data_IF_626983447931
#
_entry.id   IF_626983447931
#
_cell.length_a   1.000
_cell.length_b   1.000
_cell.length_c   1.000
_cell.angle_alpha   90.00
_cell.angle_beta   90.00
_cell.angle_gamma   90.00
#
_symmetry.space_group_name_H-M   'P 1'
#
loop_
_entity.id
_entity.type
_entity.pdbx_description
1 polymer ?
#
# COMPACT_ATOMS: atom_id res chain seq x y z
N UNK A 1 1.44 2.73 2.83
CA UNK A 1 2.16 1.23 1.83
C UNK A 1 1.22 1.03 0.87
N UNK A 2 1.37 0.58 -0.15
CA UNK A 2 0.82 0.46 -1.63
C UNK A 2 2.32 -0.65 -2.15
N UNK A 3 1.51 -1.88 -2.89
CA UNK A 3 2.24 -2.84 -3.35
C UNK A 3 1.03 -3.36 -4.63
N UNK A 4 1.92 -3.13 -5.71
CA UNK A 4 1.82 -4.06 -6.94
C UNK A 4 2.48 -5.43 -7.41
N UNK A 5 1.28 -6.34 -7.98
CA UNK A 5 1.85 -8.16 -7.71
C UNK A 5 1.21 -8.34 -9.02
N UNK A 6 1.64 -9.52 -9.02
CA UNK A 6 1.22 -10.40 -10.53
C UNK A 6 0.07 -11.00 -10.24
N UNK A 7 -0.95 -10.79 -9.29
CA UNK A 7 -2.11 -11.36 -9.51
C UNK A 7 -2.59 -10.76 -7.72
N UNK A 8 -4.01 -10.75 -8.08
CA UNK A 8 -4.84 -10.55 -6.42
C UNK A 8 -4.85 -11.81 -5.61
N UNK A 9 -4.34 -12.89 -5.86
CA UNK A 9 -4.69 -14.02 -4.91
C UNK A 9 -3.44 -14.53 -3.82
N UNK A 10 -4.08 -13.85 -2.56
CA UNK A 10 -2.93 -14.12 -1.50
C UNK A 10 -2.71 -15.77 -1.12
N UNK A 11 -1.57 -16.33 -1.42
CA UNK A 11 -1.28 -17.76 -0.74
C UNK A 11 -0.90 -18.26 -2.11
N UNK A 12 -1.53 -18.02 -3.59
CA UNK A 12 -1.36 -18.53 -4.65
C UNK A 12 -0.03 -18.00 -5.00
N UNK A 13 1.00 -18.74 -5.97
CA UNK A 13 1.67 -18.43 -6.79
C UNK A 13 2.32 -16.60 -7.43
N UNK A 14 2.01 -16.10 -6.51
CA UNK A 14 2.03 -14.73 -6.70
C UNK A 14 3.23 -14.03 -5.94
N UNK A 15 3.08 -12.98 -6.98
CA UNK A 15 5.18 -12.37 -6.44
C UNK A 15 4.82 -10.56 -6.71
N UNK A 16 5.24 -10.06 -5.64
CA UNK A 16 5.31 -8.94 -5.56
C UNK A 16 6.46 -7.94 -7.19
N UNK A 17 5.95 -7.02 -7.64
CA UNK A 17 6.53 -6.73 -8.20
C UNK A 17 6.79 -4.83 -8.27
N UNK A 18 5.93 -4.63 -7.17
CA UNK A 18 6.49 -3.28 -6.88
C UNK A 18 5.96 -2.62 -5.70
N UNK A 19 6.48 -2.27 -4.44
CA UNK A 19 6.17 -1.89 -3.28
C UNK A 19 6.50 -0.67 -3.14
N UNK A 20 5.80 0.17 -2.35
CA UNK A 20 5.85 1.53 -1.71
C UNK A 20 5.71 1.80 -0.55
N UNK A 21 6.31 2.83 0.01
CA UNK A 21 6.07 3.28 1.36
C UNK A 21 6.02 4.98 1.62
N UNK A 22 5.04 5.70 2.34
CA UNK A 22 5.40 6.89 2.83
C UNK A 22 5.49 7.11 4.60
N UNK A 23 7.28 7.01 4.97
CA UNK A 23 6.78 6.96 6.08
C UNK A 23 6.44 8.65 6.71
N UNK A 24 5.43 8.76 7.48
CA UNK A 24 4.89 9.94 8.62
C UNK A 24 5.22 9.85 9.89
N UNK A 25 6.14 11.01 10.19
CA UNK A 25 6.35 11.05 11.69
C UNK A 25 5.79 12.68 12.47
N UNK A 26 4.75 12.58 13.24
CA UNK A 26 4.26 13.87 13.88
C UNK A 26 3.54 14.54 12.68
N UNK A 27 2.28 13.72 12.12
CA UNK A 27 2.05 14.06 10.70
C UNK A 27 2.71 14.91 9.71
N UNK A 28 4.06 14.94 9.35
CA UNK A 28 5.26 15.07 8.50
C UNK A 28 5.38 14.15 7.85
N UNK A 29 5.31 14.10 6.54
CA UNK A 29 6.24 13.17 5.78
C UNK A 29 7.91 13.30 6.06
N UNK A 30 8.53 12.17 6.69
CA UNK A 30 9.71 11.56 6.64
C UNK A 30 10.80 10.88 5.57
N UNK A 31 9.98 10.28 5.22
CA UNK A 31 10.86 9.46 3.97
C UNK A 31 9.80 9.04 2.96
N UNK A 32 10.17 8.92 1.95
CA UNK A 32 9.50 7.86 0.71
C UNK A 32 10.41 6.89 0.32
N UNK A 33 9.80 5.63 -0.27
CA UNK A 33 10.75 4.72 -0.54
C UNK A 33 9.95 3.28 -1.40
N UNK A 34 10.12 3.71 -2.62
CA UNK A 34 9.63 2.51 -3.88
C UNK A 34 10.73 1.76 -4.01
N UNK A 35 10.63 0.51 -4.81
CA UNK A 35 11.01 -0.40 -5.14
C UNK A 35 10.54 -1.05 -6.12
N UNK A 36 10.76 -0.96 -7.62
CA UNK A 36 10.11 -2.61 -8.28
C UNK A 36 11.49 -4.20 -7.75
N UNK A 37 10.24 -5.27 -8.21
CA UNK A 37 10.90 -6.13 -8.07
C UNK A 37 10.96 -7.28 -8.89
N UNK A 38 12.18 -7.99 -9.07
CA UNK A 38 11.98 -8.95 -9.98
C UNK A 38 11.34 -10.44 -9.82
N UNK A 39 9.89 -10.81 -9.79
CA UNK A 39 9.18 -11.55 -9.59
C UNK A 39 9.61 -12.90 -10.06
N UNK A 40 10.53 -13.10 -10.51
CA UNK A 40 11.09 -14.41 -11.05
C UNK A 40 9.82 -15.48 -11.97
N UNK A 41 8.97 -14.65 -12.68
CA UNK A 41 8.17 -14.78 -13.00
C UNK A 41 7.48 -13.82 -14.20
N UNK A 42 6.80 -14.51 -15.01
CA UNK A 42 6.04 -13.60 -16.34
C UNK A 42 4.93 -12.41 -15.49
N UNK A 43 4.83 -11.57 -15.49
CA UNK A 43 3.86 -10.93 -15.36
C UNK A 43 2.67 -10.51 -16.22
N UNK A 44 1.11 -11.39 -16.32
CA UNK A 44 0.62 -11.14 -16.88
C UNK A 44 0.02 -10.33 -17.36
N UNK A 45 -0.38 -10.23 -18.72
CA UNK A 45 -0.68 -9.13 -19.41
C UNK A 45 -1.63 -8.17 -19.09
N UNK A 46 -2.75 -8.32 -18.79
CA UNK A 46 -3.91 -7.72 -17.73
C UNK A 46 -2.90 -6.89 -16.97
N UNK A 47 -2.14 -7.57 -15.72
CA UNK A 47 -1.53 -6.59 -14.48
C UNK A 47 -0.81 -5.98 -15.49
N UNK A 48 0.63 -6.00 -16.49
CA UNK A 48 0.94 -5.07 -17.19
C UNK A 48 0.13 -3.63 -17.92
N UNK A 49 -1.03 -4.00 -18.27
CA UNK A 49 -2.21 -3.40 -18.79
C UNK A 49 -2.60 -2.21 -17.38
N UNK A 50 -2.87 -2.96 -15.87
CA UNK A 50 -3.70 -2.33 -14.94
C UNK A 50 -1.84 -1.17 -14.22
N UNK A 51 -1.04 -1.87 -14.20
CA UNK A 51 0.01 -1.42 -13.12
C UNK A 51 0.99 -0.33 -14.03
N UNK A 52 0.79 -0.85 -15.64
CA UNK A 52 2.15 0.23 -16.37
C UNK A 52 3.13 -0.70 -16.38
N UNK A 53 3.44 -1.23 -15.76
CA UNK A 53 5.20 -2.26 -14.93
C UNK A 53 4.60 -3.76 -16.66
N UNK A 54 6.01 -3.46 -16.77
CA UNK A 54 6.15 -4.46 -17.96
C UNK A 54 7.63 -5.25 -17.40
N UNK A 55 7.30 -7.11 -18.34
CA UNK A 55 8.63 -7.82 -17.80
C UNK A 55 9.72 -7.05 -18.47
N UNK A 56 9.67 -6.31 -19.13
CA UNK A 56 10.68 -5.71 -19.02
C UNK A 56 11.53 -5.01 -18.10
N UNK A 57 10.51 -4.23 -17.63
CA UNK A 57 10.98 -3.50 -16.54
C UNK A 57 11.59 -3.57 -15.15
N UNK A 58 11.02 -5.30 -14.76
CA UNK A 58 11.26 -5.66 -13.69
C UNK A 58 12.97 -6.70 -13.98
N UNK A 59 13.35 -6.88 -15.06
CA UNK A 59 13.90 -7.88 -15.59
C UNK A 59 15.23 -8.18 -14.38
N UNK A 60 15.58 -6.17 -14.75
CA UNK A 60 17.00 -6.64 -13.56
C UNK A 60 17.05 -5.33 -12.71
N UNK A 61 15.54 -5.40 -11.68
CA UNK A 61 14.84 -5.58 -10.26
C UNK A 61 15.82 -6.35 -9.76
N UNK A 62 15.80 -5.77 -8.22
CA UNK A 62 16.46 -6.39 -7.20
C UNK A 62 15.10 -7.91 -7.20
N UNK A 63 15.61 -8.92 -6.58
CA UNK A 63 14.93 -9.92 -5.97
C UNK A 63 13.85 -9.94 -4.68
N UNK A 64 13.03 -10.45 -4.11
CA UNK A 64 12.78 -9.59 -2.74
C UNK A 64 13.34 -9.80 -1.82
N UNK A 65 14.17 -11.39 -1.90
CA UNK A 65 15.12 -11.28 -0.40
C UNK A 65 16.01 -10.10 -0.50
N UNK A 66 16.38 -9.45 -1.76
CA UNK A 66 17.22 -8.77 -1.32
C UNK A 66 16.70 -7.64 -0.86
N UNK A 67 15.49 -6.77 -1.59
CA UNK A 67 14.96 -5.59 -0.40
C UNK A 67 14.12 -6.07 0.91
N UNK A 68 14.04 -6.89 0.91
CA UNK A 68 12.99 -7.54 2.52
C UNK A 68 13.52 -7.12 3.57
N UNK A 69 15.08 -6.86 4.35
CA UNK A 69 15.37 -6.38 5.15
C UNK A 69 15.27 -4.83 5.28
N UNK A 70 15.42 -3.93 4.06
CA UNK A 70 15.10 -2.52 4.02
C UNK A 70 13.31 -2.14 4.17
N UNK A 71 12.52 -3.52 3.85
CA UNK A 71 11.77 -3.26 4.09
C UNK A 71 10.70 -3.51 5.03
N UNK A 72 11.72 -4.52 6.00
CA UNK A 72 11.41 -4.53 7.49
C UNK A 72 11.80 -3.26 8.31
N UNK A 73 13.15 -2.76 7.82
CA UNK A 73 13.67 -1.86 8.81
C UNK A 73 12.49 -0.54 8.52
N UNK A 74 11.84 -0.30 7.42
CA UNK A 74 10.83 0.65 7.30
C UNK A 74 10.22 0.81 8.54
N UNK A 75 9.27 -0.51 7.93
CA UNK A 75 8.63 -0.71 8.76
C UNK A 75 7.84 -1.15 10.23
N UNK A 76 9.17 -1.43 10.47
CA UNK A 76 9.45 -2.17 11.94
C UNK A 76 9.23 -1.04 12.89
N UNK A 77 8.47 -1.10 13.84
CA UNK A 77 8.31 0.22 14.86
C UNK A 77 6.76 1.48 14.45
N UNK A 78 6.26 0.87 13.86
CA UNK A 78 5.35 1.68 12.93
C UNK A 78 4.16 1.20 13.10
N UNK A 79 2.90 2.08 12.58
CA UNK A 79 1.87 1.43 12.31
C UNK A 79 1.40 1.49 10.94
N UNK A 80 0.96 -0.27 10.50
CA UNK A 80 0.57 0.19 8.60
C UNK A 80 -0.63 0.59 8.32
N UNK A 81 -0.47 1.44 7.71
CA UNK A 81 -1.55 1.99 7.09
C UNK A 81 -1.83 1.72 5.39
N UNK A 82 -2.58 1.40 5.22
CA UNK A 82 -3.12 0.89 3.50
C UNK A 82 -4.37 1.14 3.25
N UNK A 83 -4.97 1.41 1.73
CA UNK A 83 -6.33 1.21 1.39
C UNK A 83 -6.30 -0.38 1.01
N UNK A 84 -7.61 -0.66 2.02
CA UNK A 84 -7.75 -2.45 1.73
C UNK A 84 -6.58 -2.98 2.38
N UNK A 85 -6.32 -2.75 3.91
CA UNK A 85 -4.97 -3.09 4.10
C UNK A 85 -4.71 -4.42 4.24
N UNK A 86 -5.63 -5.18 4.22
CA UNK A 86 -5.69 -6.79 4.63
C UNK A 86 -5.53 -7.40 3.15
N UNK A 87 -5.05 -6.71 2.06
CA UNK A 87 -4.59 -7.13 0.63
C UNK A 87 -2.75 -6.57 1.03
N UNK A 88 -2.66 -5.56 1.46
CA UNK A 88 -0.89 -5.35 1.11
C UNK A 88 -0.38 -6.10 2.73
N UNK A 89 -1.10 -6.15 3.65
CA UNK A 89 -0.36 -6.56 4.97
C UNK A 89 -0.38 -8.34 5.37
N UNK A 90 -1.25 -8.75 4.51
CA UNK A 90 -1.22 -10.37 4.05
C UNK A 90 -0.22 -10.71 3.00
N UNK A 91 -0.57 -9.93 1.93
CA UNK A 91 0.68 -9.91 1.06
C UNK A 91 1.68 -9.89 1.12
N UNK A 92 1.91 -9.21 1.79
CA UNK A 92 4.01 -8.76 1.98
C UNK A 92 3.92 -9.85 3.20
N UNK A 93 3.30 -10.36 4.25
CA UNK A 93 3.52 -11.19 5.19
C UNK A 93 3.73 -12.52 4.46
N UNK A 94 2.77 -12.90 3.50
CA UNK A 94 3.43 -14.43 2.82
C UNK A 94 4.53 -14.33 2.03
N UNK A 95 5.00 -13.47 1.37
CA UNK A 95 6.30 -12.77 0.40
C UNK A 95 7.45 -13.38 1.42
N UNK A 96 7.34 -12.35 2.86
CA UNK A 96 8.56 -12.46 4.04
C UNK A 96 8.41 -14.00 4.49
N UNK A 97 7.17 -14.79 4.77
CA UNK A 97 7.36 -16.05 5.08
C UNK A 97 7.79 -17.12 4.24
N UNK A 98 7.65 -16.89 2.77
CA UNK A 98 7.97 -17.63 1.55
C UNK A 98 9.39 -17.39 1.00
N UNK A 99 9.81 -16.52 1.71
CA UNK A 99 11.57 -16.33 1.70
C UNK A 99 12.35 -16.48 2.75
N UNK A 100 11.75 -16.68 3.89
CA UNK A 100 12.53 -17.31 5.08
C UNK A 100 12.92 -15.82 6.11
N UNK A 101 11.72 -15.03 5.99
CA UNK A 101 11.79 -13.69 6.72
C UNK A 101 11.18 -14.01 8.05
N UNK A 102 10.88 -13.47 9.36
CA UNK A 102 10.26 -13.20 9.90
C UNK A 102 8.96 -12.01 9.65
N UNK A 103 7.69 -12.55 9.88
CA UNK A 103 6.13 -12.22 9.60
C UNK A 103 6.63 -10.87 10.30
N UNK A 104 6.31 -9.21 9.87
CA UNK A 104 5.78 -8.44 10.59
C UNK A 104 4.05 -8.63 11.41
N UNK A 105 4.77 -7.98 13.14
CA UNK A 105 3.81 -8.08 13.78
C UNK A 105 3.42 -6.54 14.45
N UNK A 106 2.85 -5.85 13.69
CA UNK A 106 2.83 -4.25 14.11
C UNK A 106 1.15 -4.24 13.46
N UNK A 107 0.56 -2.92 14.78
CA UNK A 107 -0.94 -2.68 14.18
C UNK A 107 -1.00 -2.12 12.62
N UNK A 108 -1.89 -2.46 12.50
CA UNK A 108 -2.57 -2.25 11.42
C UNK A 108 -3.64 -0.90 10.85
N UNK A 109 -3.78 -0.05 10.04
CA UNK A 109 -4.73 0.48 9.66
C UNK A 109 -5.39 0.62 8.35
N UNK A 110 -6.79 0.12 8.21
CA UNK A 110 -7.24 -0.02 7.21
C UNK A 110 -7.98 1.51 6.16
N UNK A 111 -7.30 2.60 5.53
CA UNK A 111 -8.50 3.49 5.13
C UNK A 111 -9.67 3.94 4.59
N UNK A 112 -10.13 1.95 3.79
CA UNK A 112 -11.23 2.19 3.77
C UNK A 112 -12.21 1.82 4.56
N UNK A 113 -11.98 1.20 6.00
CA UNK A 113 -12.92 0.54 6.94
C UNK A 113 -12.66 1.98 7.84
N UNK A 114 -11.84 2.62 7.70
CA UNK A 114 -11.80 4.49 9.13
C UNK A 114 -13.27 5.51 7.91
N UNK A 115 -12.72 5.31 6.24
CA UNK A 115 -13.77 6.29 5.90
C UNK A 115 -14.98 5.58 5.73
N UNK A 116 -15.79 4.27 5.73
CA UNK A 116 -16.88 3.82 6.30
C UNK A 116 -17.29 4.46 7.07
N UNK A 117 -16.69 4.27 8.16
CA UNK A 117 -16.90 4.44 9.67
C UNK A 117 -17.27 6.80 9.74
N UNK A 118 -16.45 7.15 9.12
CA UNK A 118 -16.32 8.78 9.17
C UNK A 118 -17.62 9.45 7.68
N UNK A 119 -18.07 8.47 7.23
CA UNK A 119 -18.45 8.93 6.03
C UNK A 119 -19.25 8.19 5.21
N UNK A 120 -19.79 7.46 6.28
CA UNK A 120 -20.84 6.07 5.71
C UNK A 120 -21.85 5.95 4.52
N UNK A 121 -22.49 7.40 3.73
CA UNK A 121 -22.68 7.41 2.79
C UNK A 121 -22.05 7.78 1.31
N UNK A 122 -20.81 7.63 1.23
CA UNK A 122 -20.14 7.58 0.13
C UNK A 122 -20.98 6.57 -1.01
N UNK A 123 -20.89 6.45 -2.22
CA UNK A 123 -21.13 5.22 -3.16
C UNK A 123 -19.72 4.86 -3.14
N UNK A 124 -18.62 4.97 -3.20
CA UNK A 124 -17.43 4.23 -3.69
C UNK A 124 -16.55 4.48 -2.20
N UNK A 125 -15.83 3.54 -1.93
CA UNK A 125 -14.77 3.40 -1.34
C UNK A 125 -13.37 2.86 -1.81
N UNK A 126 -12.99 3.10 -3.32
CA UNK A 126 -12.09 2.97 -3.58
C UNK A 126 -11.17 4.11 -3.78
N UNK A 127 -9.38 4.16 -3.87
CA UNK A 127 -8.89 4.88 -3.84
C UNK A 127 -9.01 6.22 -4.18
N UNK A 128 -9.44 6.19 -5.76
CA UNK A 128 -9.58 7.57 -6.71
C UNK A 128 -10.61 8.13 -5.91
N UNK A 129 -11.55 7.37 -5.55
CA UNK A 129 -12.94 8.32 -5.20
C UNK A 129 -13.16 8.87 -4.26
N UNK A 130 -12.42 8.02 -3.14
CA UNK A 130 -12.08 9.01 -1.85
C UNK A 130 -11.30 10.18 -2.09
N UNK A 131 -10.05 9.67 -2.81
CA UNK A 131 -9.09 10.64 -3.18
C UNK A 131 -9.46 11.98 -3.85
N UNK A 132 -10.45 11.50 -4.36
CA UNK A 132 -11.11 13.15 -5.27
C UNK A 132 -12.19 13.43 -4.59
N UNK A 133 -12.74 13.01 -3.47
CA UNK A 133 -13.32 13.53 -2.54
C UNK A 133 -13.21 14.53 -1.16
N UNK A 134 -12.15 13.56 -0.87
CA UNK A 134 -11.14 14.69 -0.07
C UNK A 134 -9.86 15.90 -0.53
N UNK A 135 -10.26 15.85 -2.21
CA UNK A 135 -9.83 16.77 -2.28
C UNK A 135 -8.04 16.68 -3.12
N UNK A 136 -8.19 15.33 -3.15
CA UNK A 136 -6.55 15.14 -4.00
C UNK A 136 -7.18 14.49 -4.99
N UNK A 137 -6.09 15.02 -5.80
CA UNK A 137 -5.85 14.45 -7.72
C UNK A 137 -4.90 13.45 -7.70
N UNK A 138 -5.76 12.06 -8.01
CA UNK A 138 -4.04 10.90 -8.16
C UNK A 138 -4.25 11.04 -9.59
N UNK A 139 -2.39 11.27 -9.95
CA UNK A 139 -1.84 11.64 -11.33
C UNK A 139 -1.85 10.34 -12.11
N UNK A 140 -1.48 9.30 -11.33
CA UNK A 140 -0.87 8.28 -11.98
C UNK A 140 -1.61 6.84 -10.72
N UNK A 141 -2.93 6.31 -11.29
CA UNK A 141 -3.61 5.03 -10.43
C UNK A 141 -2.84 3.73 -10.66
N UNK A 142 -2.83 2.73 -10.08
CA UNK A 142 -1.85 1.89 -10.13
C UNK A 142 -0.65 1.68 -10.15
N UNK A 143 -0.15 3.03 -9.54
CA UNK A 143 1.60 3.51 -8.91
C UNK A 143 1.67 2.99 -7.77
N UNK A 144 2.91 1.97 -7.31
CA UNK A 144 2.55 2.45 -5.85
C UNK A 144 2.77 3.18 -5.02
N UNK A 145 3.90 4.48 -5.30
CA UNK A 145 4.00 5.27 -5.04
C UNK A 145 3.07 6.50 -5.19
N UNK A 146 2.08 6.35 -5.89
CA UNK A 146 1.29 7.53 -5.99
C UNK A 146 0.01 6.85 -5.21
N UNK A 147 -0.12 5.87 -5.49
CA UNK A 147 -1.20 5.41 -4.69
C UNK A 147 -0.96 5.29 -2.74
N UNK A 148 0.41 5.17 -2.63
CA UNK A 148 0.53 5.08 -1.08
C UNK A 148 0.56 6.91 -0.74
N UNK A 149 1.20 7.68 -1.53
CA UNK A 149 0.83 9.48 -1.77
C UNK A 149 -0.77 9.42 -1.02
N UNK A 150 -1.61 9.42 -2.17
CA UNK A 150 -2.53 8.78 -2.06
C UNK A 150 -3.23 8.91 -0.40
N UNK A 151 -2.92 7.74 -0.21
CA UNK A 151 -3.21 7.28 0.94
C UNK A 151 -3.09 8.04 2.00
N UNK A 152 -1.53 8.30 2.39
CA UNK A 152 -1.07 9.34 3.26
C UNK A 152 -2.15 10.94 3.42
N UNK A 153 -2.31 11.61 2.48
CA UNK A 153 -3.50 12.54 2.28
C UNK A 153 -5.09 12.21 2.76
N UNK A 154 -5.38 10.67 2.19
CA UNK A 154 -6.92 9.97 3.07
C UNK A 154 -6.59 9.83 4.52
N UNK A 155 -5.94 9.43 4.92
CA UNK A 155 -5.19 9.18 6.15
C UNK A 155 -4.87 10.39 6.73
N UNK A 156 -4.24 11.60 6.47
CA UNK A 156 -4.54 12.36 7.25
C UNK A 156 -5.86 13.58 7.15
N UNK A 157 -6.55 13.48 6.27
CA UNK A 157 -8.02 13.97 6.37
C UNK A 157 -8.79 13.26 7.51
N UNK A 158 -8.91 11.80 7.42
CA UNK A 158 -9.31 11.15 7.95
C UNK A 158 -9.51 11.00 9.59
N UNK A 159 -8.38 11.17 9.84
CA UNK A 159 -7.74 11.59 11.10
C UNK A 159 -7.97 12.84 11.71
N UNK A 160 -7.75 14.21 10.85
CA UNK A 160 -8.29 15.54 11.16
C UNK A 160 -10.27 15.31 11.59
N UNK A 161 -10.68 15.04 10.50
CA UNK A 161 -12.06 14.72 10.49
C UNK A 161 -12.53 13.66 12.16
N UNK A 162 -11.52 12.64 12.72
CA UNK A 162 -11.99 11.90 13.58
C UNK A 162 -11.44 12.60 14.61
N UNK A 163 -10.74 13.62 15.19
CA UNK A 163 -9.89 14.48 16.32
C UNK A 163 -11.68 15.67 16.18
N UNK A 164 -11.92 15.66 15.29
CA UNK A 164 -13.08 17.07 15.32
C UNK A 164 -14.79 16.29 15.41
N UNK A 165 -14.43 15.35 15.87
CA UNK A 165 -16.04 14.80 15.77
C UNK A 165 -16.11 14.62 17.55
N UNK A 166 -17.49 15.39 17.84
CA UNK A 166 -17.86 15.66 18.83
C UNK A 166 -17.78 14.69 20.23
N UNK A 167 -17.24 14.68 20.65
CA UNK A 167 -16.84 13.36 22.48
C UNK A 167 -18.84 13.03 22.77
N UNK A 168 -19.42 11.98 22.38
CA UNK A 168 -20.76 11.22 23.15
C UNK A 168 -20.03 11.46 24.59
N UNK A 169 -20.07 11.89 25.63
CA UNK A 169 -20.51 11.79 26.73
C UNK A 169 -21.61 11.14 27.39
#
# INVERSE_FOLDING_TARGET
VDIEATGGSIGADERIIQFACVLLKNGKIINRFETLVNPSKRIPEPIEKLTGIKNKDVKDAPYFEEVAPTIRTLLESTIFIAHNVGFDYRFLNEQFKAHGFKQLSIPAVDTVELTQILYPTLDSFQLEDIAAFLDYTLSDAHDALADADATVHIFQKLYERALNLPLVT
#
